data_IF_231169310982
#
_entry.id   IF_231169310982
#
_cell.length_a   1.000
_cell.length_b   1.000
_cell.length_c   1.000
_cell.angle_alpha   90.00
_cell.angle_beta   90.00
_cell.angle_gamma   90.00
#
_symmetry.space_group_name_H-M   'P 1'
#
loop_
_entity.id
_entity.type
_entity.pdbx_description
1 polymer ?
#
# COMPACT_ATOMS: atom_id res chain seq x y z
N UNK A 1 6.58 7.32 19.11
CA UNK A 1 6.11 7.55 19.99
C UNK A 1 5.23 7.33 20.23
N UNK A 2 4.48 7.03 21.66
CA UNK A 2 3.51 6.24 22.09
C UNK A 2 2.28 7.00 22.03
N UNK A 3 2.27 8.17 22.14
CA UNK A 3 1.19 9.49 22.53
C UNK A 3 0.61 9.09 20.91
N UNK A 4 1.47 8.81 19.83
CA UNK A 4 1.06 8.51 18.24
C UNK A 4 0.06 7.38 18.46
N UNK A 5 0.49 6.55 19.02
CA UNK A 5 -0.73 4.65 19.01
C UNK A 5 -1.84 5.52 19.92
N UNK A 6 -1.44 5.92 21.09
CA UNK A 6 -2.89 6.17 21.85
C UNK A 6 -3.82 7.15 20.86
N UNK A 7 -3.49 8.48 19.83
CA UNK A 7 -4.50 8.96 19.49
C UNK A 7 -4.29 8.70 18.06
N UNK A 8 -4.05 7.65 17.70
CA UNK A 8 -4.65 6.61 16.42
C UNK A 8 -5.93 6.26 17.05
N UNK A 9 -5.57 5.58 17.97
CA UNK A 9 -6.86 5.05 18.84
C UNK A 9 -8.17 5.30 18.95
N UNK A 10 -7.82 6.26 19.50
CA UNK A 10 -8.92 7.78 20.14
C UNK A 10 -9.59 8.28 19.12
N UNK A 11 -8.65 8.45 17.44
CA UNK A 11 -9.39 8.98 16.78
C UNK A 11 -10.37 7.96 15.86
N UNK A 12 -9.74 6.80 15.57
CA UNK A 12 -10.37 5.53 14.89
C UNK A 12 -11.84 5.32 15.75
N UNK A 13 -11.57 5.45 17.42
CA UNK A 13 -12.71 5.21 18.14
C UNK A 13 -14.08 5.95 18.05
N UNK A 14 -13.53 7.30 17.55
CA UNK A 14 -14.52 8.84 17.66
C UNK A 14 -14.87 8.93 16.22
N UNK A 15 -14.37 8.27 15.43
CA UNK A 15 -14.92 7.96 13.72
C UNK A 15 -16.58 8.11 14.30
N UNK A 16 -17.69 9.18 14.12
CA UNK A 16 -18.96 8.46 14.04
C UNK A 16 -19.43 8.27 12.82
N UNK A 17 -18.49 7.68 11.68
CA UNK A 17 -19.44 7.28 10.27
C UNK A 17 -18.21 6.12 9.98
N UNK A 18 -18.04 5.44 9.08
CA UNK A 18 -17.15 4.67 8.48
C UNK A 18 -15.86 4.52 9.10
N UNK A 19 -15.15 4.15 9.63
CA UNK A 19 -13.74 4.15 10.40
C UNK A 19 -12.90 4.27 9.31
N UNK A 20 -11.51 4.64 9.07
CA UNK A 20 -11.02 4.51 8.43
C UNK A 20 -10.26 3.06 7.92
N UNK A 21 -10.15 2.41 9.33
CA UNK A 21 -9.37 1.02 9.60
C UNK A 21 -7.35 0.98 9.22
N UNK A 22 -7.22 2.37 10.47
CA UNK A 22 -6.19 1.96 10.33
C UNK A 22 -5.52 0.93 11.19
N UNK A 23 -3.73 1.04 10.77
CA UNK A 23 -2.66 -0.12 11.95
C UNK A 23 -2.86 -0.14 13.02
N UNK A 24 -3.48 1.30 13.75
CA UNK A 24 -3.71 1.52 15.16
C UNK A 24 -2.03 1.74 15.62
N UNK A 25 -1.01 2.03 14.45
CA UNK A 25 0.14 2.21 14.92
C UNK A 25 0.66 3.44 14.73
N UNK A 26 -0.03 4.59 15.15
CA UNK A 26 0.09 5.89 15.23
C UNK A 26 0.76 6.50 13.96
N UNK A 27 0.64 5.90 12.84
CA UNK A 27 1.42 6.92 11.17
C UNK A 27 0.81 8.17 11.29
N UNK A 28 -0.47 8.21 10.75
CA UNK A 28 -1.37 9.21 11.05
C UNK A 28 -1.19 10.23 11.78
N UNK A 29 -0.89 10.35 12.56
CA UNK A 29 -1.06 11.37 14.22
C UNK A 29 0.58 11.54 13.96
N UNK A 30 1.70 10.75 13.42
CA UNK A 30 3.31 10.86 13.19
C UNK A 30 3.61 11.71 12.01
N UNK A 31 2.13 11.41 10.91
CA UNK A 31 2.77 12.48 10.31
C UNK A 31 2.03 13.54 10.29
N UNK A 32 1.00 14.09 10.72
CA UNK A 32 0.98 15.03 11.12
C UNK A 32 1.79 15.97 11.86
N UNK A 33 2.39 15.10 13.00
CA UNK A 33 3.05 15.98 13.51
C UNK A 33 4.66 16.23 12.77
N UNK A 34 4.82 15.80 11.57
CA UNK A 34 5.99 16.06 10.94
C UNK A 34 5.52 17.12 10.01
N UNK A 35 4.50 17.33 9.56
CA UNK A 35 3.80 18.44 8.58
C UNK A 35 3.21 19.82 9.86
N UNK A 36 2.68 19.47 10.76
CA UNK A 36 3.23 20.18 12.04
C UNK A 36 3.83 20.75 12.61
N UNK A 37 4.97 20.41 12.57
CA UNK A 37 6.74 21.19 12.56
C UNK A 37 6.84 21.10 14.37
N UNK A 38 6.40 21.11 14.86
CA UNK A 38 6.19 21.74 16.46
C UNK A 38 6.40 20.82 17.09
N UNK A 39 5.84 19.54 17.01
CA UNK A 39 5.54 18.33 17.85
C UNK A 39 6.16 17.30 17.20
N UNK A 40 6.94 16.96 16.53
CA UNK A 40 7.95 16.13 15.73
C UNK A 40 8.83 15.97 16.36
N UNK A 41 9.41 14.72 16.65
CA UNK A 41 10.56 14.27 16.44
C UNK A 41 11.35 13.26 15.14
N UNK A 42 12.49 13.82 14.46
CA UNK A 42 13.28 13.07 13.83
C UNK A 42 14.00 12.03 14.33
N UNK A 43 14.57 11.38 13.36
CA UNK A 43 15.95 10.39 14.37
C UNK A 43 17.06 11.22 14.69
N UNK A 44 17.48 12.52 13.85
CA UNK A 44 18.52 13.19 14.40
C UNK A 44 17.98 14.05 15.61
N UNK A 45 17.14 14.27 16.39
CA UNK A 45 16.34 14.60 17.36
C UNK A 45 16.50 14.09 18.62
N UNK A 46 16.73 12.66 18.71
CA UNK A 46 17.14 11.47 19.85
C UNK A 46 18.71 12.16 20.30
N UNK A 47 19.76 12.32 19.77
CA UNK A 47 21.22 12.57 20.02
C UNK A 47 20.95 14.10 20.37
N UNK A 48 20.08 14.68 20.21
CA UNK A 48 20.38 16.20 20.79
C UNK A 48 20.86 16.48 22.59
N UNK A 49 21.81 17.13 22.68
CA UNK A 49 21.40 17.51 24.09
C UNK A 49 19.82 17.69 25.17
N UNK A 50 19.28 18.53 24.22
CA UNK A 50 17.62 18.69 24.90
C UNK A 50 16.57 17.66 24.52
N UNK A 51 17.26 16.31 24.03
CA UNK A 51 16.02 15.23 23.97
C UNK A 51 15.01 15.33 25.14
N UNK A 52 15.54 15.07 26.12
CA UNK A 52 14.97 14.89 27.72
C UNK A 52 13.85 15.97 27.67
N UNK A 53 14.31 17.07 27.43
CA UNK A 53 13.20 18.19 28.15
C UNK A 53 12.58 18.53 26.91
N UNK A 54 12.65 18.10 25.25
CA UNK A 54 11.62 18.11 24.52
C UNK A 54 10.86 17.02 24.83
N UNK A 55 11.26 16.09 25.33
CA UNK A 55 10.28 14.94 25.55
C UNK A 55 9.16 15.11 26.41
N UNK A 56 9.56 15.69 27.67
CA UNK A 56 8.69 16.25 28.56
C UNK A 56 7.67 17.52 27.98
N UNK A 57 8.03 18.21 27.06
CA UNK A 57 7.36 19.50 26.53
C UNK A 57 6.07 18.78 26.06
N UNK A 58 6.60 17.78 24.98
CA UNK A 58 5.86 17.49 23.84
C UNK A 58 4.94 16.21 24.52
N UNK A 59 5.26 15.34 25.61
CA UNK A 59 4.34 14.36 26.38
C UNK A 59 3.21 14.97 27.20
N UNK A 60 4.28 16.37 27.53
CA UNK A 60 2.67 17.35 28.78
C UNK A 60 2.10 17.97 27.83
N UNK A 61 1.99 18.18 26.55
CA UNK A 61 1.05 19.22 25.30
C UNK A 61 0.12 17.62 25.28
N UNK A 62 0.79 16.44 24.44
CA UNK A 62 -0.07 15.05 23.79
C UNK A 62 -0.76 14.64 25.05
N UNK A 63 -0.61 14.92 26.62
CA UNK A 63 -1.39 14.44 27.42
C UNK A 63 -2.66 15.27 27.44
N UNK A 64 -2.69 16.72 28.30
CA UNK A 64 -3.44 17.41 27.70
C UNK A 64 -4.61 17.55 26.10
N UNK A 65 -3.93 17.12 25.20
CA UNK A 65 -4.81 17.09 23.80
C UNK A 65 -5.59 15.77 24.29
N UNK A 66 -4.85 14.44 24.62
CA UNK A 66 -5.31 13.09 24.55
C UNK A 66 -6.55 12.87 25.16
N UNK A 67 -6.51 13.79 26.67
CA UNK A 67 -7.65 13.86 27.66
C UNK A 67 -8.77 14.43 27.21
N UNK A 68 -8.64 15.66 26.87
CA UNK A 68 -9.36 16.18 25.66
C UNK A 68 -10.40 15.61 24.77
N UNK A 69 -9.56 14.89 24.19
CA UNK A 69 -9.65 13.66 23.14
C UNK A 69 -10.83 12.72 23.94
N UNK A 70 -10.30 12.07 24.79
CA UNK A 70 -10.78 10.99 25.60
C UNK A 70 -11.86 11.41 26.34
N UNK A 71 -11.92 12.63 26.70
CA UNK A 71 -12.45 12.64 28.21
C UNK A 71 -12.52 12.02 28.66
N UNK A 72 -11.28 11.13 29.35
CA UNK A 72 -10.87 10.29 30.62
C UNK A 72 -9.81 10.81 30.90
N UNK A 73 -8.73 10.28 31.96
CA UNK A 73 -7.67 11.33 32.43
C UNK A 73 -6.46 9.84 31.58
N UNK A 74 -5.77 10.56 30.49
CA UNK A 74 -4.63 10.03 30.17
C UNK A 74 -3.25 10.44 30.89
N UNK A 75 -2.27 9.31 31.26
CA UNK A 75 -1.07 9.77 31.75
C UNK A 75 0.35 9.36 30.39
N UNK A 76 0.97 10.23 30.60
CA UNK A 76 1.74 10.02 29.69
C UNK A 76 3.31 10.13 31.04
N UNK A 77 4.35 9.07 31.09
CA UNK A 77 5.25 9.30 31.98
C UNK A 77 6.41 10.31 30.85
N UNK A 78 6.73 11.20 30.90
CA UNK A 78 8.05 11.42 30.31
C UNK A 78 8.87 11.18 30.48
N UNK A 79 9.28 10.98 31.73
CA UNK A 79 11.12 10.33 32.06
C UNK A 79 10.92 8.82 31.57
N UNK A 80 9.84 7.89 32.30
CA UNK A 80 9.82 6.57 31.43
C UNK A 80 10.07 6.83 29.98
N UNK A 81 9.38 7.37 29.22
CA UNK A 81 9.24 7.30 27.39
C UNK A 81 10.55 7.94 26.39
N UNK A 82 11.23 8.58 27.79
CA UNK A 82 13.00 9.53 27.35
C UNK A 82 13.86 8.17 27.70
N UNK A 83 13.86 7.79 28.63
CA UNK A 83 14.47 6.60 29.24
C UNK A 83 14.63 5.69 28.55
N UNK A 84 13.11 5.00 27.44
CA UNK A 84 13.22 4.10 26.96
C UNK A 84 13.49 4.28 25.35
N UNK A 85 13.16 5.21 24.78
CA UNK A 85 13.86 6.49 23.43
C UNK A 85 15.41 6.52 23.35
N UNK A 86 15.82 6.83 24.66
CA UNK A 86 17.14 6.61 24.53
C UNK A 86 17.96 5.70 24.60
N UNK A 87 17.65 4.36 25.10
CA UNK A 87 18.22 3.10 24.62
C UNK A 87 18.05 2.63 23.35
N UNK A 88 16.96 2.90 22.72
CA UNK A 88 16.52 2.83 21.18
C UNK A 88 17.59 3.53 20.49
N UNK A 89 18.02 4.63 20.63
CA UNK A 89 18.56 5.69 20.04
C UNK A 89 20.32 5.08 20.21
N UNK A 90 20.54 4.63 21.22
CA UNK A 90 21.81 3.95 21.48
C UNK A 90 22.23 3.05 20.28
N UNK A 91 20.97 1.89 20.16
CA UNK A 91 20.61 0.28 19.47
C UNK A 91 21.06 1.02 18.34
N UNK A 92 20.51 2.48 18.01
CA UNK A 92 20.53 2.51 16.45
C UNK A 92 21.30 3.08 16.30
N UNK A 93 22.27 3.78 17.12
CA UNK A 93 23.60 5.13 16.75
C UNK A 93 24.38 4.64 15.61
N UNK A 94 24.61 3.62 15.33
CA UNK A 94 25.54 3.43 14.45
C UNK A 94 25.05 2.94 12.94
N UNK A 95 24.16 2.78 12.71
CA UNK A 95 23.25 3.00 11.74
C UNK A 95 22.65 4.41 11.17
N UNK A 96 22.58 5.29 12.26
CA UNK A 96 22.04 6.60 12.03
C UNK A 96 23.39 7.52 11.25
N UNK A 97 22.86 8.43 10.03
CA UNK A 97 23.57 8.80 9.00
C UNK A 97 22.70 9.88 8.30
N UNK A 98 23.81 10.56 7.08
CA UNK A 98 22.96 11.43 6.21
C UNK A 98 22.71 10.87 5.00
N UNK A 99 21.59 9.99 5.10
CA UNK A 99 20.60 8.87 3.87
C UNK A 99 21.01 9.57 2.52
N UNK A 100 20.75 11.35 2.81
CA UNK A 100 20.24 12.10 1.57
C UNK A 100 21.87 12.10 0.57
N UNK A 101 22.83 12.49 1.48
CA UNK A 101 24.05 12.44 1.39
C UNK A 101 25.00 10.58 0.26
N UNK A 102 24.28 10.37 1.48
CA UNK A 102 25.12 8.33 0.97
C UNK A 102 23.96 7.76 -0.92
N UNK A 103 22.81 8.64 -0.58
CA UNK A 103 22.06 7.85 -1.75
C UNK A 103 22.60 8.73 -2.96
N UNK A 104 22.82 10.29 -2.79
CA UNK A 104 23.05 10.98 -4.12
C UNK A 104 24.90 10.52 -4.50
N UNK A 105 25.67 10.12 -3.61
CA UNK A 105 26.96 9.68 -3.88
C UNK A 105 26.98 8.25 -4.61
N UNK A 106 25.95 7.21 -4.37
CA UNK A 106 25.68 5.75 -4.36
C UNK A 106 25.26 6.23 -6.06
N UNK A 107 24.13 7.41 -6.41
CA UNK A 107 24.05 7.65 -7.67
C UNK A 107 24.82 7.93 -8.69
N UNK A 108 26.28 8.96 -7.91
CA UNK A 108 26.93 9.64 -8.93
C UNK A 108 28.02 8.26 -8.96
N UNK A 109 28.30 7.57 -8.62
CA UNK A 109 28.95 7.01 -8.56
C UNK A 109 28.34 5.04 -9.19
N UNK A 110 27.40 5.36 -9.84
CA UNK A 110 26.94 4.84 -10.94
C UNK A 110 26.20 3.26 -10.19
N UNK A 111 25.77 3.41 -8.62
CA UNK A 111 25.77 2.67 -8.05
C UNK A 111 23.94 2.02 -8.45
N UNK A 112 23.64 0.55 -8.48
CA UNK A 112 21.88 0.24 -8.78
C UNK A 112 21.61 0.14 -7.31
N UNK A 113 20.29 1.39 -7.23
CA UNK A 113 19.89 1.28 -5.94
C UNK A 113 18.46 0.70 -6.23
N UNK A 114 17.70 -0.14 -5.12
CA UNK A 114 16.28 -0.50 -5.66
C UNK A 114 15.92 0.28 -4.58
N UNK A 115 14.29 0.95 -4.87
CA UNK A 115 13.54 1.43 -4.06
C UNK A 115 12.38 0.61 -3.42
N UNK A 116 12.37 0.11 -1.78
CA UNK A 116 11.17 -0.66 -1.99
C UNK A 116 9.67 0.40 -1.17
N UNK A 117 9.24 0.09 -2.18
CA UNK A 117 7.51 0.88 -2.20
C UNK A 117 6.90 0.19 -0.86
N UNK A 118 5.64 1.67 0.25
CA UNK A 118 5.00 0.85 0.65
C UNK A 118 3.85 2.02 0.83
N UNK A 119 2.52 2.34 1.20
CA UNK A 119 1.92 0.75 0.70
C UNK A 119 1.10 0.77 -1.23
N UNK A 120 0.14 0.87 -1.07
CA UNK A 120 0.00 0.83 -2.86
C UNK A 120 -0.60 1.75 -3.23
N UNK A 121 -0.57 2.58 -4.10
CA UNK A 121 -0.67 3.81 -5.08
C UNK A 121 -2.06 4.48 -4.48
N UNK A 122 -3.37 3.16 -4.33
CA UNK A 122 -4.64 4.01 -3.94
C UNK A 122 -4.71 4.25 -2.89
N UNK A 123 -3.92 3.53 -1.45
CA UNK A 123 -3.57 4.40 -0.68
C UNK A 123 -3.16 6.06 -0.14
N UNK A 124 -2.38 6.41 -1.44
CA UNK A 124 -1.61 7.75 -1.72
C UNK A 124 -2.54 8.74 -0.54
N UNK A 125 -1.83 9.31 0.10
CA UNK A 125 -2.79 10.60 0.85
C UNK A 125 -3.33 11.40 -0.48
N UNK A 126 -2.61 12.04 -1.07
CA UNK A 126 -3.33 12.98 -2.25
C UNK A 126 -3.91 12.31 -3.87
N UNK A 127 -3.45 10.70 -3.66
CA UNK A 127 -3.59 10.58 -4.77
C UNK A 127 -4.66 9.07 -5.10
N UNK A 128 -4.72 8.57 -3.78
CA UNK A 128 -5.58 7.55 -3.31
C UNK A 128 -7.42 7.79 -3.04
N UNK A 129 -7.85 6.72 -2.55
CA UNK A 129 -9.23 7.05 -2.22
C UNK A 129 -9.48 7.74 -0.90
N UNK A 130 -8.92 9.02 -1.02
CA UNK A 130 -9.30 10.12 0.50
C UNK A 130 -10.61 9.66 0.90
N UNK A 131 -11.07 9.81 2.18
CA UNK A 131 -10.12 9.96 3.32
C UNK A 131 -9.52 8.31 3.80
N UNK A 132 -10.17 7.09 3.27
CA UNK A 132 -9.24 5.88 3.10
C UNK A 132 -8.26 5.46 2.34
N UNK A 133 -6.97 6.09 3.13
CA UNK A 133 -5.58 6.28 2.46
C UNK A 133 -4.69 6.04 3.64
N UNK A 134 -3.73 6.38 3.66
CA UNK A 134 -2.79 6.31 4.46
C UNK A 134 -2.37 7.25 4.61
N UNK A 135 -1.22 8.03 5.47
CA UNK A 135 -0.93 9.83 5.49
C UNK A 135 0.22 10.11 4.42
N UNK A 136 0.95 9.32 3.85
CA UNK A 136 1.97 9.36 3.37
C UNK A 136 1.53 9.10 1.41
N UNK A 137 2.60 9.30 0.64
CA UNK A 137 2.57 9.15 -0.99
C UNK A 137 3.23 7.67 -0.43
N UNK A 138 2.60 7.07 -1.28
CA UNK A 138 2.51 5.79 -1.70
C UNK A 138 2.62 4.75 -2.97
N UNK A 139 2.26 5.86 -3.62
CA UNK A 139 2.50 5.98 -5.23
C UNK A 139 3.83 6.44 -5.47
N UNK A 140 4.41 5.98 -6.92
CA UNK A 140 5.58 6.19 -7.55
C UNK A 140 6.26 7.84 -7.55
N UNK A 141 5.32 8.49 -6.97
CA UNK A 141 5.34 10.01 -6.86
C UNK A 141 6.26 10.59 -5.29
N UNK A 142 6.08 9.24 -4.41
CA UNK A 142 6.61 9.13 -3.29
C UNK A 142 8.07 9.13 -2.81
N UNK A 143 9.08 8.77 -4.03
CA UNK A 143 10.03 8.01 -4.59
C UNK A 143 11.18 9.32 -3.95
N UNK A 144 10.89 10.59 -4.66
CA UNK A 144 11.70 11.94 -4.99
C UNK A 144 11.69 12.31 -3.28
N UNK A 145 10.36 12.20 -2.80
CA UNK A 145 10.32 13.23 -1.73
C UNK A 145 10.48 12.61 -0.53
N UNK A 146 10.57 11.06 -0.23
CA UNK A 146 10.80 10.12 0.92
C UNK A 146 12.57 10.17 0.90
N UNK A 147 13.37 10.00 -0.65
CA UNK A 147 14.50 9.75 -0.70
C UNK A 147 15.35 10.83 -0.72
N UNK A 148 14.96 11.85 -0.84
CA UNK A 148 16.19 12.97 -1.67
C UNK A 148 16.65 13.18 -3.33
N UNK A 149 16.18 11.47 -3.63
CA UNK A 149 16.64 10.91 -5.36
C UNK A 149 15.59 11.65 -6.46
N UNK A 150 16.20 12.91 -7.26
CA UNK A 150 15.85 13.38 -7.96
C UNK A 150 15.15 12.58 -8.65
N UNK A 151 13.46 12.35 -9.18
CA UNK A 151 12.62 11.71 -10.11
C UNK A 151 13.74 11.13 -11.58
N UNK A 152 14.29 12.18 -12.05
CA UNK A 152 14.89 11.98 -13.42
C UNK A 152 16.31 10.42 -13.42
N UNK A 153 16.59 10.38 -12.12
CA UNK A 153 17.03 9.27 -11.90
C UNK A 153 16.55 8.05 -11.67
N UNK A 154 15.24 7.97 -11.70
CA UNK A 154 14.15 6.26 -11.71
C UNK A 154 14.08 6.00 -13.03
N UNK A 155 14.98 5.24 -13.13
CA UNK A 155 15.28 4.12 -14.62
C UNK A 155 14.15 3.13 -15.09
N UNK A 156 13.71 2.63 -13.95
CA UNK A 156 12.73 1.42 -14.36
C UNK A 156 11.45 1.53 -12.71
N UNK A 157 10.39 1.25 -13.03
CA UNK A 157 9.28 1.08 -11.95
C UNK A 157 8.47 -0.43 -12.31
N UNK A 158 8.40 -1.28 -11.84
CA UNK A 158 7.65 -2.27 -11.12
C UNK A 158 6.45 -2.08 -11.15
N UNK A 159 5.56 -2.27 -11.34
CA UNK A 159 4.13 -2.19 -10.95
C UNK A 159 3.82 -3.08 -10.51
N UNK A 160 3.94 -3.71 -9.11
CA UNK A 160 3.63 -4.61 -8.58
C UNK A 160 1.73 -5.18 -8.57
N UNK A 161 0.99 -5.46 -8.85
CA UNK A 161 -0.40 -6.13 -8.87
C UNK A 161 -0.19 -7.36 -8.57
N UNK A 162 -1.47 -7.86 -7.65
CA UNK A 162 -2.39 -8.83 -7.58
C UNK A 162 -3.20 -9.43 -8.61
N UNK A 163 -3.44 -10.36 -9.01
CA UNK A 163 -4.25 -11.02 -10.25
C UNK A 163 -5.92 -11.16 -10.03
N UNK A 164 -5.99 -10.68 -8.45
CA UNK A 164 -7.56 -9.42 -8.29
C UNK A 164 -6.85 -8.62 -7.02
N UNK A 165 -8.35 -8.24 -6.69
CA UNK A 165 -8.25 -7.04 -5.83
C UNK A 165 -8.65 -7.28 -4.30
N UNK A 166 -7.69 -6.82 -3.48
CA UNK A 166 -8.12 -6.74 -1.66
C UNK A 166 -7.93 -5.71 -1.02
N UNK A 167 -8.54 -5.27 -0.08
CA UNK A 167 -8.58 -4.09 1.06
C UNK A 167 -8.54 -4.62 2.01
N UNK A 168 -7.92 -3.79 2.69
CA UNK A 168 -7.95 -3.60 4.03
C UNK A 168 -8.39 -2.32 4.88
N UNK A 169 -9.19 -2.29 5.47
CA UNK A 169 -10.20 -0.76 6.03
C UNK A 169 -11.75 -1.29 5.50
N UNK A 170 -11.78 0.36 6.01
CA UNK A 170 -13.21 1.04 5.00
C UNK A 170 -12.71 1.45 3.96
N UNK A 171 -13.81 2.17 3.36
CA UNK A 171 -13.66 2.40 1.82
C UNK A 171 -14.36 2.09 0.65
N UNK A 172 -14.75 2.71 -0.18
CA UNK A 172 -15.09 2.33 -1.51
C UNK A 172 -14.67 0.74 -2.37
N UNK A 173 -14.76 0.06 -2.62
CA UNK A 173 -14.65 -1.10 -3.40
C UNK A 173 -15.20 -1.32 -4.02
N UNK A 174 -15.38 -0.91 -5.75
CA UNK A 174 -16.26 -1.35 -6.71
C UNK A 174 -16.39 -3.14 -6.90
N UNK A 175 -14.70 -3.33 -6.96
CA UNK A 175 -14.97 -4.85 -7.36
C UNK A 175 -15.19 -6.09 -6.08
N UNK A 176 -15.69 -5.34 -5.23
CA UNK A 176 -15.44 -6.21 -4.25
C UNK A 176 -16.91 -7.53 -4.41
N UNK A 177 -16.31 -8.77 -3.89
CA UNK A 177 -17.09 -9.80 -4.33
C UNK A 177 -17.33 -10.17 -2.61
N UNK A 178 -18.39 -9.52 -1.99
CA UNK A 178 -19.56 -9.97 -0.83
C UNK A 178 -20.17 -11.22 -1.21
N UNK A 179 -19.98 -12.45 -1.97
CA UNK A 179 -19.92 -13.81 -1.91
C UNK A 179 -19.36 -14.88 -2.19
N UNK A 180 -19.10 -16.13 -2.60
CA UNK A 180 -18.44 -17.23 -2.42
C UNK A 180 -17.58 -17.34 -3.04
N UNK A 181 -17.39 -16.37 -4.20
CA UNK A 181 -16.06 -15.61 -5.32
C UNK A 181 -15.19 -15.71 -4.44
N UNK A 182 -15.67 -14.20 -3.44
CA UNK A 182 -14.91 -13.13 -2.45
C UNK A 182 -13.95 -14.37 -1.40
N UNK A 183 -15.32 -15.46 -0.64
CA UNK A 183 -14.56 -16.15 0.01
C UNK A 183 -13.60 -17.17 -0.31
N UNK A 184 -13.76 -17.65 -1.68
CA UNK A 184 -12.76 -18.58 -2.36
C UNK A 184 -11.37 -17.92 -2.52
N UNK A 185 -11.23 -16.58 -3.27
CA UNK A 185 -10.11 -15.79 -3.25
C UNK A 185 -9.50 -15.39 -2.13
N UNK A 186 -10.50 -14.73 -0.79
CA UNK A 186 -9.63 -14.59 0.65
C UNK A 186 -9.30 -16.56 1.21
N UNK A 187 -9.55 -17.39 0.68
CA UNK A 187 -8.84 -18.40 1.44
C UNK A 187 -7.48 -18.80 0.98
N UNK A 188 -7.69 -19.12 -0.97
CA UNK A 188 -6.73 -19.83 -1.23
C UNK A 188 -5.60 -18.92 -1.24
N UNK A 189 -5.66 -17.19 -1.11
CA UNK A 189 -4.73 -16.44 -1.08
C UNK A 189 -4.20 -15.74 0.17
N UNK A 190 -5.05 -16.69 1.30
CA UNK A 190 -4.26 -16.31 3.09
C UNK A 190 -4.36 -14.93 2.83
N UNK A 191 -5.71 -14.08 2.36
CA UNK A 191 -6.07 -12.82 2.59
C UNK A 191 -6.61 -11.95 3.82
N UNK A 192 -5.48 -12.65 5.12
CA UNK A 192 -5.72 -12.52 6.62
C UNK A 192 -4.60 -11.74 6.96
N UNK A 193 -4.85 -10.47 8.02
CA UNK A 193 -3.89 -9.57 8.49
C UNK A 193 -2.86 -10.98 9.03
N UNK A 194 -2.09 -10.45 9.42
CA UNK A 194 -0.30 -11.52 9.93
C UNK A 194 -1.18 -10.82 11.06
N UNK A 195 -0.85 -9.73 11.98
CA UNK A 195 -1.47 -9.65 13.14
C UNK A 195 -2.76 -10.17 13.90
N UNK A 196 -3.23 -9.43 13.04
CA UNK A 196 -4.71 -9.47 13.89
C UNK A 196 -5.47 -10.24 13.44
N UNK A 197 -5.23 -11.04 12.38
CA UNK A 197 -6.06 -11.71 11.43
C UNK A 197 -7.81 -11.43 10.95
N UNK A 198 -7.04 -10.32 10.84
CA UNK A 198 -8.35 -9.30 9.81
C UNK A 198 -8.57 -9.89 8.81
N UNK A 199 -9.56 -10.23 8.04
CA UNK A 199 -10.19 -11.05 7.11
C UNK A 199 -9.81 -9.70 6.03
N UNK A 200 -9.66 -9.89 5.15
CA UNK A 200 -9.50 -8.56 3.86
C UNK A 200 -10.29 -8.88 3.14
N UNK A 201 -10.96 -7.91 2.46
CA UNK A 201 -11.99 -7.56 1.57
C UNK A 201 -11.74 -7.86 0.31
N UNK A 202 -12.37 -8.79 -0.63
CA UNK A 202 -11.89 -9.79 -1.89
C UNK A 202 -12.49 -9.25 -3.06
N UNK A 203 -12.11 -8.81 -3.84
CA UNK A 203 -12.59 -8.32 -5.38
C UNK A 203 -12.09 -9.07 -6.72
N UNK A 204 -12.75 -8.97 -8.16
CA UNK A 204 -12.29 -9.18 -9.10
C UNK A 204 -11.14 -8.10 -9.60
N UNK A 205 -10.41 -8.31 -10.46
CA UNK A 205 -9.19 -7.70 -10.42
C UNK A 205 -9.59 -6.31 -11.54
N UNK A 206 -9.56 -5.15 -11.21
CA UNK A 206 -9.74 -3.40 -11.52
C UNK A 206 -8.59 -2.96 -12.66
N UNK A 207 -9.10 -3.44 -13.92
CA UNK A 207 -7.98 -2.34 -14.58
C UNK A 207 -8.61 -1.16 -14.78
N UNK A 208 -9.59 -0.44 -14.50
CA UNK A 208 -9.50 1.03 -14.15
C UNK A 208 -8.71 1.87 -13.14
N UNK A 209 -8.43 0.99 -12.19
CA UNK A 209 -7.39 1.60 -10.81
C UNK A 209 -6.48 1.04 -11.18
N UNK A 210 -5.96 0.32 -11.90
CA UNK A 210 -4.73 -0.21 -12.60
C UNK A 210 -4.36 0.95 -13.38
N UNK A 211 -5.26 0.71 -14.23
CA UNK A 211 -4.73 1.79 -15.67
C UNK A 211 -4.72 3.14 -14.70
N UNK A 212 -4.96 3.51 -14.01
CA UNK A 212 -4.72 4.91 -13.07
C UNK A 212 -3.63 5.43 -12.54
N UNK A 213 -3.49 4.26 -11.26
CA UNK A 213 -1.92 3.91 -10.65
C UNK A 213 -0.96 3.86 -11.29
N UNK A 214 -0.85 2.72 -12.73
CA UNK A 214 0.08 2.37 -13.88
C UNK A 214 0.45 3.98 -14.14
N UNK A 215 -0.28 4.52 -14.68
CA UNK A 215 0.01 6.11 -15.31
C UNK A 215 0.89 7.20 -13.89
N UNK A 216 0.21 7.24 -13.01
CA UNK A 216 0.35 7.97 -11.45
C UNK A 216 1.55 7.34 -11.54
N UNK A 217 2.33 6.12 -11.02
CA UNK A 217 3.50 6.08 -10.64
C UNK A 217 4.76 5.68 -11.92
N UNK A 218 3.93 6.17 -13.06
CA UNK A 218 5.00 5.66 -14.12
C UNK A 218 5.77 4.33 -14.38
N UNK A 219 4.91 3.54 -14.28
CA UNK A 219 5.20 1.95 -14.37
C UNK A 219 5.62 1.53 -15.61
N UNK A 220 6.34 1.18 -15.68
CA UNK A 220 7.05 0.64 -17.07
C UNK A 220 6.99 -0.83 -17.46
N UNK A 221 6.73 -1.26 -16.73
CA UNK A 221 6.47 -3.28 -16.23
C UNK A 221 5.61 -3.69 -15.39
N UNK A 222 4.64 -4.55 -15.49
CA UNK A 222 4.12 -4.92 -14.66
C UNK A 222 4.58 -6.29 -13.92
N UNK A 223 4.17 -6.65 -12.92
CA UNK A 223 4.37 -8.22 -12.11
C UNK A 223 3.01 -8.27 -11.41
N UNK A 224 2.79 -9.63 -12.26
CA UNK A 224 1.38 -9.91 -11.60
C UNK A 224 1.77 -10.96 -10.26
N UNK A 225 1.11 -10.87 -9.27
CA UNK A 225 1.59 -12.07 -8.08
C UNK A 225 -0.19 -12.72 -7.66
N UNK A 226 0.44 -13.91 -7.33
CA UNK A 226 -0.88 -14.78 -6.86
C UNK A 226 -2.11 -15.02 -7.70
N UNK A 227 -1.36 -15.25 -9.08
CA UNK A 227 -1.91 -15.57 -10.25
C UNK A 227 -2.66 -17.37 -9.98
N UNK A 228 -1.97 -18.33 -9.51
CA UNK A 228 -2.54 -19.30 -8.42
C UNK A 228 -3.76 -19.31 -7.63
N UNK A 229 -4.07 -18.31 -7.20
CA UNK A 229 -5.44 -17.96 -6.08
C UNK A 229 -6.27 -18.43 -7.21
N UNK A 230 -6.19 -18.14 -8.82
CA UNK A 230 -7.72 -18.12 -9.68
C UNK A 230 -7.62 -19.36 -9.85
N UNK A 231 -6.32 -20.29 -9.82
CA UNK A 231 -6.73 -21.73 -10.43
C UNK A 231 -8.05 -22.14 -9.58
N UNK A 232 -9.06 -23.11 -10.15
CA UNK A 232 -9.69 -23.24 -10.53
C UNK A 232 -11.63 -23.10 -10.62
N UNK A 233 -11.70 -21.71 -10.60
CA UNK A 233 -12.85 -21.18 -11.32
C UNK A 233 -13.16 -21.14 -12.55
N UNK A 234 -14.13 -21.25 -12.74
CA UNK A 234 -14.62 -21.40 -14.05
C UNK A 234 -14.58 -20.60 -14.92
N UNK A 235 -15.19 -19.36 -14.49
CA UNK A 235 -15.02 -17.95 -15.52
C UNK A 235 -14.63 -16.96 -14.09
N UNK A 236 -13.80 -16.03 -14.80
CA UNK A 236 -13.25 -15.02 -14.19
C UNK A 236 -13.45 -13.34 -15.16
N UNK A 237 -13.77 -12.85 -13.97
CA UNK A 237 -13.99 -11.36 -14.60
C UNK A 237 -12.87 -10.04 -14.10
N UNK A 238 -13.00 -9.24 -14.86
CA UNK A 238 -12.07 -7.81 -15.06
C UNK A 238 -12.97 -6.64 -15.15
N UNK A 239 -12.86 -5.40 -14.43
CA UNK A 239 -13.38 -4.73 -14.51
C UNK A 239 -12.49 -3.85 -15.23
N UNK A 240 -13.80 -3.76 -16.32
CA UNK A 240 -12.96 -2.87 -17.97
C UNK A 240 -13.46 -1.32 -17.83
N UNK A 241 -14.52 -1.05 -16.68
CA UNK A 241 -15.07 0.73 -16.99
C UNK A 241 -16.01 0.21 -15.67
N UNK A 242 -15.94 1.59 -15.30
CA UNK A 242 -17.02 2.01 -14.48
C UNK A 242 -18.40 2.36 -15.12
N UNK A 243 -19.48 2.20 -14.49
CA UNK A 243 -20.83 2.50 -14.64
C UNK A 243 -21.32 4.06 -13.73
N UNK A 244 -21.37 5.24 -13.81
CA UNK A 244 -21.31 6.50 -13.15
C UNK A 244 -22.87 7.34 -13.40
N UNK A 245 -23.94 7.21 -12.80
CA UNK A 245 -24.88 8.06 -13.20
C UNK A 245 -25.35 7.81 -14.64
N UNK A 246 -25.54 6.29 -14.90
CA UNK A 246 -25.70 5.77 -16.72
C UNK A 246 -24.90 6.54 -17.38
N UNK A 247 -23.45 6.69 -16.99
CA UNK A 247 -22.19 6.68 -17.85
C UNK A 247 -21.05 6.07 -18.13
N UNK A 248 -20.98 4.98 -19.09
CA UNK A 248 -19.46 4.52 -18.66
C UNK A 248 -18.32 5.33 -19.04
N UNK A 249 -17.30 4.95 -17.90
CA UNK A 249 -16.15 5.82 -17.62
C UNK A 249 -14.96 4.50 -17.38
N UNK A 250 -14.05 5.11 -18.12
CA UNK A 250 -12.35 3.78 -18.37
C UNK A 250 -11.31 5.11 -17.01
N UNK A 251 -11.84 6.08 -16.41
CA UNK A 251 -11.13 6.89 -15.86
C UNK A 251 -11.52 6.69 -13.79
N UNK A 252 -10.73 7.08 -13.70
CA UNK A 252 -10.37 5.87 -12.05
C UNK A 252 -11.45 7.86 -11.08
N UNK A 253 -12.27 7.88 -10.58
CA UNK A 253 -13.17 8.51 -10.01
C UNK A 253 -12.37 9.57 -8.91
N UNK A 254 -11.67 10.86 -9.04
CA UNK A 254 -11.62 11.53 -7.55
C UNK A 254 -11.67 11.49 -6.56
N UNK A 255 -13.29 11.49 -6.09
CA UNK A 255 -13.84 11.68 -5.29
C UNK A 255 -14.41 10.58 -5.03
N UNK A 256 -14.42 9.88 -3.67
CA UNK A 256 -14.80 8.97 -3.11
C UNK A 256 -16.52 8.64 -2.88
N UNK A 257 -16.56 9.76 -3.12
CA UNK A 257 -18.42 9.62 -3.19
C UNK A 257 -18.96 9.17 -4.50
N UNK A 258 -18.44 9.10 -5.90
CA UNK A 258 -18.66 8.47 -7.08
C UNK A 258 -18.13 7.46 -7.05
N UNK A 259 -16.87 6.91 -6.44
CA UNK A 259 -16.19 5.60 -6.16
C UNK A 259 -17.01 4.96 -5.38
N UNK A 260 -18.19 5.50 -4.41
CA UNK A 260 -18.84 4.51 -3.63
C UNK A 260 -20.26 4.27 -4.44
N UNK A 261 -20.21 5.13 -5.60
CA UNK A 261 -21.85 4.56 -6.74
C UNK A 261 -21.06 4.31 -8.07
N UNK A 262 -19.74 3.75 -8.27
CA UNK A 262 -18.99 3.32 -9.12
C UNK A 262 -19.26 1.80 -9.10
N UNK A 263 -20.20 1.22 -10.43
CA UNK A 263 -21.01 0.14 -10.48
C UNK A 263 -19.84 -0.62 -12.01
N UNK A 264 -19.13 -1.46 -11.18
CA UNK A 264 -18.20 -1.91 -11.90
C UNK A 264 -18.74 -2.86 -13.47
N UNK A 265 -18.28 -2.48 -14.54
CA UNK A 265 -18.49 -3.10 -15.67
C UNK A 265 -17.74 -4.27 -16.14
N UNK A 266 -17.66 -5.33 -16.46
CA UNK A 266 -16.95 -6.52 -16.53
C UNK A 266 -16.61 -7.13 -17.66
N UNK A 267 -15.67 -7.40 -18.05
CA UNK A 267 -15.20 -8.90 -19.23
C UNK A 267 -15.24 -9.80 -18.34
N UNK A 268 -16.12 -10.91 -18.95
CA UNK A 268 -15.71 -12.31 -18.77
C UNK A 268 -14.52 -13.00 -19.56
N UNK A 269 -13.82 -13.42 -18.89
CA UNK A 269 -12.69 -14.77 -19.28
C UNK A 269 -13.07 -16.08 -18.92
N UNK A 270 -12.90 -17.18 -19.74
CA UNK A 270 -12.94 -18.57 -19.29
C UNK A 270 -11.67 -18.59 -18.54
N UNK A 271 -12.24 -19.25 -16.67
CA UNK A 271 -10.79 -19.17 -15.96
C UNK A 271 -10.05 -20.84 -16.24
N UNK A 272 -9.31 -21.48 -15.04
CA UNK A 272 -8.75 -22.97 -15.61
C UNK A 272 -8.60 -23.55 -14.33
N UNK A 273 -8.43 -24.75 -14.36
CA UNK A 273 -8.61 -25.64 -13.26
C UNK A 273 -7.69 -26.34 -12.93
N UNK A 274 -6.10 -26.04 -13.58
CA UNK A 274 -5.10 -26.63 -13.35
C UNK A 274 -4.33 -26.15 -12.11
N UNK A 275 -3.77 -26.76 -11.06
CA UNK A 275 -2.76 -26.16 -10.32
C UNK A 275 -1.61 -25.86 -11.12
N UNK A 276 -1.09 -24.46 -11.12
CA UNK A 276 0.29 -23.67 -11.55
C UNK A 276 1.21 -23.61 -10.57
N UNK A 277 1.23 -24.02 -9.72
CA UNK A 277 2.31 -23.55 -8.87
C UNK A 277 3.69 -23.97 -8.98
N UNK A 278 3.75 -25.34 -10.05
CA UNK A 278 4.42 -25.69 -10.51
C UNK A 278 5.44 -25.14 -11.67
N UNK A 279 4.67 -24.26 -12.58
CA UNK A 279 4.99 -23.32 -13.44
C UNK A 279 5.85 -22.59 -13.55
N UNK A 280 7.07 -22.63 -14.54
CA UNK A 280 8.44 -22.14 -14.24
C UNK A 280 8.34 -20.88 -15.55
N UNK A 281 7.68 -21.27 -16.43
CA UNK A 281 8.15 -20.64 -18.03
C UNK A 281 6.60 -20.64 -18.24
N UNK A 282 6.48 -19.17 -19.12
CA UNK A 282 5.36 -18.81 -19.73
C UNK A 282 4.57 -20.09 -20.09
N UNK A 283 5.19 -20.99 -20.83
CA UNK A 283 4.93 -21.91 -21.97
C UNK A 283 4.20 -23.41 -20.90
N UNK A 284 4.43 -23.29 -19.76
CA UNK A 284 3.72 -23.79 -18.72
C UNK A 284 2.59 -23.57 -17.79
N UNK A 285 2.33 -22.23 -18.58
CA UNK A 285 0.86 -22.05 -17.91
C UNK A 285 -0.53 -22.60 -18.72
N UNK A 286 -1.42 -22.80 -18.51
CA UNK A 286 -3.07 -23.01 -19.28
C UNK A 286 -2.98 -22.04 -20.13
N UNK A 287 -3.71 -22.22 -21.56
CA UNK A 287 -4.17 -21.39 -22.13
C UNK A 287 -4.66 -20.69 -22.07
N UNK A 288 -5.75 -20.29 -20.85
CA UNK A 288 -6.60 -19.38 -20.81
C UNK A 288 -6.25 -18.44 -19.26
N UNK A 289 -4.79 -19.10 -18.51
CA UNK A 289 -3.96 -18.38 -17.63
C UNK A 289 -3.32 -17.47 -18.44
N UNK A 290 -2.71 -17.87 -19.63
CA UNK A 290 -1.76 -16.62 -20.55
C UNK A 290 -3.21 -16.24 -21.56
N UNK A 291 -4.05 -16.08 -21.63
CA UNK A 291 -5.14 -14.66 -21.90
C UNK A 291 -5.58 -14.13 -21.12
N UNK A 292 -6.04 -14.47 -19.92
CA UNK A 292 -6.01 -13.30 -18.80
C UNK A 292 -5.18 -12.85 -18.64
N UNK A 293 -3.75 -13.07 -18.08
CA UNK A 293 -2.14 -12.17 -17.82
C UNK A 293 -2.12 -11.29 -19.24
N UNK A 294 -2.21 -11.29 -20.50
CA UNK A 294 -2.33 -11.30 -21.90
C UNK A 294 -3.18 -9.88 -22.31
N UNK A 295 -4.29 -10.08 -21.18
CA UNK A 295 -5.85 -9.48 -21.49
C UNK A 295 -5.52 -8.07 -20.01
N UNK A 296 -4.99 -8.59 -19.16
CA UNK A 296 -4.60 -7.53 -18.26
C UNK A 296 -3.34 -6.66 -18.70
N UNK A 297 -2.19 -7.08 -19.18
CA UNK A 297 -1.37 -6.22 -19.91
C UNK A 297 -1.76 -5.22 -20.93
N UNK A 298 -2.79 -5.80 -22.21
CA UNK A 298 -3.40 -4.62 -22.51
C UNK A 298 -4.47 -4.09 -22.08
N UNK A 299 -5.23 -3.79 -20.98
CA UNK A 299 -6.12 -3.04 -20.50
C UNK A 299 -5.41 -2.49 -19.81
N UNK A 300 -4.17 -2.10 -18.86
CA UNK A 300 -3.06 -1.63 -18.25
C UNK A 300 -2.68 -0.85 -19.45
N UNK A 301 -2.14 -1.67 -20.55
CA UNK A 301 -1.14 -0.62 -21.84
C UNK A 301 0.49 -0.77 -21.31
N UNK A 302 0.34 -2.05 -20.01
CA UNK A 302 1.63 -2.15 -20.11
C UNK A 302 2.34 -3.59 -19.76
N UNK A 303 3.36 -3.41 -20.34
CA UNK A 303 4.13 -5.40 -20.67
C UNK A 303 4.24 -5.83 -19.34
N UNK A 304 4.28 -7.50 -19.32
CA UNK A 304 4.18 -8.40 -18.20
C UNK A 304 5.86 -8.34 -18.33
N UNK A 305 6.38 -8.51 -17.11
CA UNK A 305 7.84 -9.34 -16.67
C UNK A 305 7.96 -9.53 -16.05
N UNK A 306 7.15 -10.10 -14.82
CA UNK A 306 7.33 -11.17 -13.55
C UNK A 306 5.62 -11.80 -13.39
N UNK A 307 5.39 -13.05 -13.47
CA UNK A 307 4.66 -13.70 -12.56
C UNK A 307 4.38 -14.62 -11.82
N UNK A 308 3.86 -14.10 -10.77
CA UNK A 308 4.30 -15.59 -9.34
C UNK A 308 3.21 -15.76 -9.69
N UNK A 309 3.27 -17.77 -9.26
CA UNK A 309 2.10 -18.90 -8.77
C UNK A 309 2.61 -19.13 -7.83
N UNK A 310 2.79 -18.64 -6.85
CA UNK A 310 2.98 -19.30 -5.21
C UNK A 310 4.13 -18.25 -4.63
N UNK A 311 3.91 -18.54 -3.16
CA UNK A 311 4.74 -17.94 -1.92
C UNK A 311 6.00 -17.73 -2.22
N UNK A 312 6.60 -18.82 -2.93
CA UNK A 312 8.10 -19.22 -2.70
C UNK A 312 8.81 -18.20 -3.87
N UNK A 313 10.31 -18.13 -2.97
CA UNK A 313 10.83 -17.33 -4.27
C UNK A 313 11.06 -17.71 -6.04
N UNK A 314 11.00 -19.44 -5.81
CA UNK A 314 11.18 -20.07 -7.32
C UNK A 314 9.93 -20.42 -7.93
N UNK A 315 8.79 -20.33 -7.30
CA UNK A 315 7.57 -20.07 -7.84
C UNK A 315 7.17 -18.30 -8.91
N UNK A 316 8.23 -17.84 -9.30
CA UNK A 316 8.35 -16.62 -9.90
C UNK A 316 8.68 -16.85 -11.52
N UNK A 317 8.04 -16.41 -12.34
CA UNK A 317 8.62 -16.54 -13.96
C UNK A 317 8.98 -14.89 -14.11
N UNK A 318 9.96 -15.15 -14.35
CA UNK A 318 10.70 -13.80 -15.35
C UNK A 318 10.47 -14.64 -16.78
N UNK A 319 9.59 -12.95 -17.43
CA UNK A 319 9.86 -12.93 -18.93
C UNK A 319 11.09 -12.78 -19.67
N UNK A 320 11.69 -13.33 -20.29
CA UNK A 320 12.61 -12.41 -21.11
C UNK A 320 12.13 -11.76 -22.20
N UNK A 321 12.01 -10.56 -22.14
CA UNK A 321 11.83 -9.92 -23.62
C UNK A 321 10.24 -9.50 -23.64
N UNK A 322 9.68 -9.03 -23.63
CA UNK A 322 8.19 -8.14 -24.17
C UNK A 322 6.96 -9.64 -24.91
N UNK A 323 6.21 -10.63 -23.94
CA UNK A 323 4.65 -10.63 -24.39
C UNK A 323 4.03 -9.62 -23.84
N UNK A 324 3.91 -8.95 -25.31
CA UNK A 324 3.40 -7.45 -25.36
C UNK A 324 1.94 -8.08 -25.89
#
# INVERSE_FOLDING_TARGET
FPWHIEEDRLLERAAGGEAIGTTLRGIGPCYRDKVGRTLAFRVGDLYRQNFRDRVRQVAHFKQRMLQCLSGEPVQLDADAIYEEYRQYAERLRRWVGDSTTYLLDALEANKRILFEGAQGALLDVDHGTFPYVTSSNSSGVGVPSGSGVPGRYLTKVLGIIKAYSTRVGGGPFPTEQANEIGQYIRDRGNEYGTVTRRPRRCGWFDAVAVRYTARLSGVDVLAVMLLDVLSGLEELKICVAYELDGQQTTIFPAHVDELWRAQPVYETLPGWKEDISHARRWEDLPANAQAYLRRISQLIGRPLEIISVGPDREQTIFLQGQVS
#
